data_IF_450364889376
#
_entry.id   IF_450364889376
#
_cell.length_a   1.000
_cell.length_b   1.000
_cell.length_c   1.000
_cell.angle_alpha   90.00
_cell.angle_beta   90.00
_cell.angle_gamma   90.00
#
_symmetry.space_group_name_H-M   'P 1'
#
loop_
_entity.id
_entity.type
_entity.pdbx_description
1 polymer ?
#
# COMPACT_ATOMS: atom_id res chain seq x y z
N UNK A 1 13.55 -2.67 -0.67
CA UNK A 1 11.96 -2.32 0.05
C UNK A 1 12.46 -1.66 1.49
N UNK A 2 11.93 -0.65 1.85
CA UNK A 2 12.10 -0.32 3.41
C UNK A 2 11.28 -1.48 4.23
N UNK A 3 11.51 -1.35 5.65
CA UNK A 3 10.59 -1.95 6.57
C UNK A 3 9.30 -1.40 6.97
N UNK A 4 9.02 -0.16 6.78
CA UNK A 4 8.02 0.63 6.27
C UNK A 4 7.16 0.23 5.44
N UNK A 5 7.60 0.41 4.29
CA UNK A 5 7.01 -0.50 2.94
C UNK A 5 6.40 -1.45 3.19
N UNK A 6 7.76 -2.80 3.92
CA UNK A 6 7.08 -4.40 4.19
C UNK A 6 5.84 -3.99 4.85
N UNK A 7 5.91 -2.99 6.10
CA UNK A 7 4.40 -2.91 7.06
C UNK A 7 3.53 -2.72 5.89
N UNK A 8 3.40 -1.53 5.14
CA UNK A 8 2.22 -1.36 4.71
C UNK A 8 1.57 -2.26 3.42
N UNK A 9 2.72 -3.27 2.80
CA UNK A 9 1.94 -4.66 2.65
C UNK A 9 1.77 -5.46 3.23
N UNK A 10 2.28 -6.13 4.44
CA UNK A 10 1.51 -6.25 5.74
C UNK A 10 0.07 -6.35 5.82
N UNK A 11 -0.29 -4.61 5.85
CA UNK A 11 -1.73 -4.29 6.03
C UNK A 11 -2.47 -5.07 4.89
N UNK A 12 -2.07 -4.29 3.43
CA UNK A 12 -3.06 -4.85 2.64
C UNK A 12 -3.05 -6.37 2.52
N UNK A 13 -2.20 -6.95 2.94
CA UNK A 13 -2.36 -8.32 3.42
C UNK A 13 -2.94 -8.89 4.24
N UNK A 14 -2.91 -8.29 5.36
CA UNK A 14 -3.83 -8.35 6.73
C UNK A 14 -5.45 -8.30 6.06
N UNK A 15 -6.20 -7.39 5.44
CA UNK A 15 -7.04 -7.21 4.89
C UNK A 15 -7.38 -8.18 3.31
N UNK A 16 -6.82 -9.43 2.71
CA UNK A 16 -6.91 -9.81 1.89
C UNK A 16 -6.61 -9.29 0.20
N UNK A 17 -6.04 -7.76 0.48
CA UNK A 17 -6.87 -6.71 -0.30
C UNK A 17 -6.08 -6.99 -1.94
N UNK A 18 -7.37 -7.34 -2.95
CA UNK A 18 -6.37 -7.63 -4.59
C UNK A 18 -6.12 -6.43 -5.25
N UNK A 19 -6.11 -6.65 -6.55
CA UNK A 19 -5.36 -5.48 -7.33
C UNK A 19 -6.55 -4.68 -7.69
N UNK A 20 -6.59 -3.49 -8.03
CA UNK A 20 -7.72 -2.52 -7.93
C UNK A 20 -8.76 -2.74 -6.83
N UNK A 21 -8.86 -3.46 -5.92
CA UNK A 21 -9.04 -3.09 -4.15
C UNK A 21 -8.54 -1.92 -3.74
N UNK A 22 -9.37 -0.75 -3.07
CA UNK A 22 -8.92 0.30 -2.53
C UNK A 22 -8.69 0.16 -1.12
N UNK A 23 -7.39 -0.09 -0.16
CA UNK A 23 -7.99 0.32 1.43
C UNK A 23 -7.50 2.03 1.21
N UNK A 24 -8.22 2.55 2.36
CA UNK A 24 -8.16 3.36 2.82
C UNK A 24 -7.06 3.78 4.34
N UNK A 25 -6.52 4.58 4.09
CA UNK A 25 -5.56 4.93 5.19
C UNK A 25 -6.41 6.30 5.64
N UNK A 26 -6.39 6.63 6.97
CA UNK A 26 -7.03 7.97 7.54
C UNK A 26 -5.98 8.60 8.72
N UNK A 27 -6.46 9.94 9.27
CA UNK A 27 -5.93 10.39 10.13
C UNK A 27 -4.27 10.34 10.62
N UNK A 28 -3.68 9.92 11.87
CA UNK A 28 -2.70 9.61 11.99
C UNK A 28 -2.08 8.20 11.56
N UNK A 29 -3.19 7.02 11.08
CA UNK A 29 -2.54 5.98 10.86
C UNK A 29 -1.88 6.38 9.14
N UNK A 30 -2.40 7.34 8.35
CA UNK A 30 -2.15 8.20 7.00
C UNK A 30 -0.96 8.81 7.02
N UNK A 31 -0.87 9.80 7.95
CA UNK A 31 0.24 11.02 8.16
C UNK A 31 1.51 10.11 8.90
N UNK A 32 1.20 9.30 9.67
CA UNK A 32 2.59 8.17 10.02
C UNK A 32 3.29 7.23 8.82
N UNK A 33 2.18 7.36 7.55
CA UNK A 33 2.52 6.27 6.73
C UNK A 33 2.94 6.71 5.03
N UNK A 34 3.11 8.11 5.07
CA UNK A 34 3.13 8.85 4.07
C UNK A 34 4.04 8.61 3.22
N UNK A 35 5.23 9.30 3.76
CA UNK A 35 6.41 8.50 3.27
C UNK A 35 6.51 7.40 2.33
N UNK A 36 6.14 6.01 3.03
CA UNK A 36 6.49 4.94 2.55
C UNK A 36 5.44 4.73 1.67
N UNK A 37 4.18 4.86 1.79
CA UNK A 37 2.77 5.05 0.60
C UNK A 37 3.57 5.76 -0.21
N UNK A 38 4.40 6.74 -0.48
CA UNK A 38 4.48 7.48 -1.54
C UNK A 38 5.58 7.05 -2.29
N UNK A 39 6.32 6.14 -1.41
CA UNK A 39 7.66 5.34 -1.88
C UNK A 39 7.34 4.37 -2.90
N UNK A 40 6.09 3.37 -2.23
CA UNK A 40 5.50 2.17 -2.86
C UNK A 40 4.86 2.70 -4.49
N UNK A 41 4.16 4.25 -4.42
CA UNK A 41 3.45 4.79 -5.90
C UNK A 41 4.57 5.09 -6.44
N UNK A 42 6.10 5.88 -5.94
CA UNK A 42 6.65 5.87 -7.23
C UNK A 42 7.67 4.44 -7.30
N UNK A 43 7.00 3.39 -6.87
CA UNK A 43 7.78 2.29 -7.18
C UNK A 43 6.76 1.31 -8.22
N UNK A 44 5.82 1.88 -8.48
CA UNK A 44 4.53 1.25 -9.03
C UNK A 44 3.77 -0.12 -8.36
N UNK A 45 4.10 -0.33 -7.04
CA UNK A 45 3.63 -1.26 -6.30
C UNK A 45 1.91 -0.96 -5.82
N UNK A 46 1.70 0.58 -5.63
CA UNK A 46 1.10 1.07 -5.24
C UNK A 46 0.12 2.23 -6.55
N UNK A 47 -1.24 2.73 -6.05
CA UNK A 47 -1.56 3.44 -7.23
C UNK A 47 -2.76 4.28 -5.86
N UNK A 48 -2.09 5.71 -6.28
CA UNK A 48 -3.26 6.65 -5.52
C UNK A 48 -5.13 6.62 -6.33
N UNK A 49 -5.65 6.76 -5.24
CA UNK A 49 -7.12 6.61 -5.84
C UNK A 49 -7.33 8.02 -5.71
N UNK A 50 -8.55 8.12 -6.48
CA UNK A 50 -9.16 9.65 -6.39
C UNK A 50 -9.96 9.59 -5.06
N UNK A 51 -10.46 9.35 -4.25
CA UNK A 51 -10.39 9.18 -2.61
C UNK A 51 -9.27 9.40 -2.05
N UNK A 52 -9.61 10.42 -1.18
CA UNK A 52 -8.11 11.16 0.11
C UNK A 52 -7.85 10.09 0.61
N UNK A 53 -6.70 9.61 0.51
CA UNK A 53 -6.17 8.52 1.39
C UNK A 53 -6.37 7.11 0.94
N UNK A 54 -6.95 7.05 -0.11
CA UNK A 54 -6.92 5.49 -0.38
C UNK A 54 -6.06 5.11 -1.29
N UNK A 55 -5.36 3.62 -1.63
CA UNK A 55 -4.22 3.02 -2.12
C UNK A 55 -5.30 2.04 -2.80
N UNK A 56 -4.63 1.19 -3.97
CA UNK A 56 -4.81 -0.24 -4.46
C UNK A 56 -3.22 -0.40 -4.90
N UNK A 57 -3.12 -1.96 -5.17
CA UNK A 57 -2.03 -2.69 -4.97
C UNK A 57 -2.15 -2.74 -6.46
N UNK A 58 -1.05 -2.24 -7.17
CA UNK A 58 -0.95 -2.43 -8.77
C UNK A 58 -0.59 -4.46 -8.99
N UNK A 59 -0.54 -5.18 -9.95
CA UNK A 59 -0.54 -6.36 -10.26
C UNK A 59 0.85 -6.79 -9.42
N UNK A 60 1.78 -5.68 -10.01
CA UNK A 60 3.31 -6.11 -9.28
C UNK A 60 3.61 -5.80 -8.01
N UNK A 61 2.30 -4.92 -7.28
CA UNK A 61 2.30 -4.71 -6.09
C UNK A 61 2.21 -5.93 -5.05
N UNK A 62 0.82 -6.50 -5.96
CA UNK A 62 0.27 -7.82 -5.35
C UNK A 62 1.11 -8.98 -5.16
N UNK A 63 2.17 -8.96 -6.41
CA UNK A 63 3.54 -10.60 -6.07
C UNK A 63 4.13 -9.66 -5.01
N UNK A 64 4.54 -9.17 -5.30
CA UNK A 64 5.33 -8.26 -4.03
C UNK A 64 4.83 -8.44 -2.79
N UNK A 65 3.43 -7.95 -2.32
CA UNK A 65 2.63 -7.94 -0.94
C UNK A 65 3.05 -9.81 -0.71
N UNK A 66 2.75 -10.56 -1.54
CA UNK A 66 2.83 -12.04 -1.25
C UNK A 66 3.98 -12.55 -0.98
N UNK A 67 5.03 -11.60 -1.19
CA UNK A 67 6.26 -12.50 -1.09
C UNK A 67 6.83 -11.38 0.06
N UNK A 68 6.35 -10.45 0.59
CA UNK A 68 5.83 -9.85 1.91
C UNK A 68 6.22 -11.18 3.34
N UNK A 69 7.14 -11.95 3.48
CA UNK A 69 7.16 -13.00 4.60
C UNK A 69 7.43 -12.26 6.30
#
# INVERSE_FOLDING_TARGET
MSISEKLILKIFRKFYMQPGKMLCFSGMDLASKQGALDSLVDKQLLIREKVSGAFSLTSSGYVQMRRAT
#
